data_IF_526283956397
#
_entry.id   IF_526283956397
#
_cell.length_a   1.000
_cell.length_b   1.000
_cell.length_c   1.000
_cell.angle_alpha   90.00
_cell.angle_beta   90.00
_cell.angle_gamma   90.00
#
_symmetry.space_group_name_H-M   'P 1'
#
loop_
_entity.id
_entity.type
_entity.pdbx_description
1 polymer ?
#
# COMPACT_ATOMS: atom_id res chain seq x y z
N UNK A 1 40.29 43.47 -42.86
CA UNK A 1 40.27 44.71 -42.47
C UNK A 1 40.27 44.31 -40.94
N UNK A 2 41.46 44.33 -40.17
CA UNK A 2 42.24 45.13 -39.01
C UNK A 2 41.39 45.85 -38.53
N UNK A 3 41.14 44.82 -37.08
CA UNK A 3 41.70 45.89 -35.74
C UNK A 3 42.31 45.28 -34.48
N UNK A 4 43.43 44.96 -34.37
CA UNK A 4 44.08 44.69 -33.20
C UNK A 4 43.69 45.67 -32.39
N UNK A 5 43.52 45.85 -31.01
CA UNK A 5 44.38 46.30 -29.94
C UNK A 5 44.88 45.63 -28.70
N UNK A 6 45.68 45.90 -28.44
CA UNK A 6 46.91 45.32 -27.48
C UNK A 6 46.62 46.09 -26.10
N UNK A 7 47.10 45.39 -25.33
CA UNK A 7 47.24 45.30 -23.41
C UNK A 7 48.01 47.04 -23.05
N UNK A 8 47.75 47.01 -21.92
CA UNK A 8 49.40 46.89 -21.00
C UNK A 8 48.71 46.40 -19.76
N UNK A 9 49.56 45.69 -19.49
CA UNK A 9 49.84 45.03 -17.76
C UNK A 9 50.25 46.09 -16.51
N UNK A 10 49.55 45.85 -15.64
CA UNK A 10 50.62 46.33 -14.52
C UNK A 10 50.64 45.74 -13.43
N UNK A 11 50.87 44.94 -12.58
CA UNK A 11 51.73 44.11 -11.33
C UNK A 11 51.77 45.02 -10.48
N UNK A 12 51.30 44.72 -9.16
CA UNK A 12 51.81 45.10 -8.18
C UNK A 12 51.19 44.32 -6.45
N UNK A 13 52.07 43.40 -6.21
CA UNK A 13 52.31 43.08 -5.15
C UNK A 13 51.27 43.32 -3.72
N UNK A 14 50.79 41.80 -3.76
CA UNK A 14 51.18 42.01 -2.01
C UNK A 14 49.61 42.19 -1.08
N UNK A 15 49.11 41.44 -0.59
CA UNK A 15 48.85 40.86 0.74
C UNK A 15 48.09 39.54 1.16
N UNK A 16 49.02 38.38 1.85
CA UNK A 16 48.30 37.63 2.79
C UNK A 16 47.65 38.31 3.26
N UNK A 17 46.40 37.40 3.37
CA UNK A 17 45.10 37.04 4.63
C UNK A 17 44.97 35.68 4.55
N UNK A 18 45.69 35.02 5.61
CA UNK A 18 44.99 33.80 5.96
C UNK A 18 43.56 34.33 6.62
N UNK A 19 42.83 33.51 5.47
CA UNK A 19 40.79 33.71 6.62
C UNK A 19 41.38 32.12 6.86
N UNK A 20 40.89 31.74 8.20
CA UNK A 20 40.66 30.16 8.80
C UNK A 20 39.23 29.94 8.19
N UNK A 21 39.13 29.56 7.07
CA UNK A 21 37.85 28.55 6.51
C UNK A 21 37.54 27.71 7.66
N UNK A 22 36.43 27.97 8.81
CA UNK A 22 35.23 27.36 9.18
C UNK A 22 34.81 26.19 7.81
N UNK A 23 35.14 25.18 7.91
CA UNK A 23 34.72 23.86 6.99
C UNK A 23 33.59 23.78 7.67
N UNK A 24 32.63 24.53 7.41
CA UNK A 24 31.01 23.89 7.75
C UNK A 24 30.55 22.46 7.36
N UNK A 25 31.20 21.64 7.81
CA UNK A 25 30.53 20.51 7.60
C UNK A 25 28.97 19.92 7.57
N UNK A 26 28.16 20.68 6.51
CA UNK A 26 27.11 20.52 6.90
C UNK A 26 26.34 19.05 6.41
N UNK A 27 26.64 17.81 7.60
CA UNK A 27 26.11 16.70 7.21
C UNK A 27 24.54 17.08 7.08
N UNK A 28 24.21 17.03 5.88
CA UNK A 28 23.18 16.74 4.88
C UNK A 28 22.96 15.11 5.84
N UNK A 29 22.37 14.98 6.82
CA UNK A 29 22.14 13.44 6.87
C UNK A 29 20.80 13.33 5.77
N UNK A 30 20.57 13.02 4.84
CA UNK A 30 19.84 12.38 3.68
C UNK A 30 19.06 11.41 4.38
N UNK A 31 17.79 11.92 5.19
CA UNK A 31 16.90 11.10 5.48
C UNK A 31 16.40 10.49 3.98
N UNK A 32 16.69 9.16 3.99
CA UNK A 32 16.51 8.34 2.96
C UNK A 32 14.60 8.72 2.89
N UNK A 33 14.33 8.93 1.65
CA UNK A 33 12.56 8.88 1.52
C UNK A 33 12.19 7.35 1.43
N UNK A 34 11.84 7.50 2.61
CA UNK A 34 11.19 6.00 2.64
C UNK A 34 10.13 6.10 1.54
N UNK A 35 9.91 4.96 0.93
CA UNK A 35 8.59 4.86 -0.26
C UNK A 35 7.76 5.08 0.32
N UNK A 36 6.39 5.21 0.81
CA UNK A 36 5.39 5.13 1.05
C UNK A 36 4.98 3.55 1.33
N UNK A 37 4.77 2.92 2.06
CA UNK A 37 3.88 1.48 2.11
C UNK A 37 2.53 1.53 1.72
N UNK A 38 2.28 0.25 0.93
CA UNK A 38 1.18 0.09 0.47
C UNK A 38 -0.15 0.48 1.19
N UNK A 39 -0.10 0.34 2.26
CA UNK A 39 -0.81 0.49 3.88
C UNK A 39 -1.23 2.00 4.02
N UNK A 40 0.22 2.83 3.55
CA UNK A 40 -0.11 4.38 3.91
C UNK A 40 -0.64 5.16 2.57
N UNK A 41 -0.54 4.41 1.26
CA UNK A 41 -0.70 4.81 0.06
C UNK A 41 -2.54 4.72 -0.26
N UNK A 42 -2.97 3.48 0.61
CA UNK A 42 -4.05 3.26 0.95
C UNK A 42 -5.01 4.01 1.73
N UNK A 43 -4.59 4.79 2.32
CA UNK A 43 -5.14 5.75 3.93
C UNK A 43 -5.05 5.61 4.85
N UNK A 44 -4.41 4.08 5.39
CA UNK A 44 -4.31 3.52 6.55
C UNK A 44 -6.10 2.84 7.51
N UNK A 45 -5.58 2.69 8.24
CA UNK A 45 -6.56 2.19 8.38
C UNK A 45 -8.15 2.09 8.68
N UNK A 46 -7.51 3.90 8.60
CA UNK A 46 -9.39 4.45 8.23
C UNK A 46 -9.88 3.84 7.21
N UNK A 47 -9.34 4.06 6.69
CA UNK A 47 -9.59 4.05 4.46
C UNK A 47 -9.81 2.53 5.14
N UNK A 48 -8.85 1.32 5.17
CA UNK A 48 -9.00 0.70 5.31
C UNK A 48 -10.33 0.08 5.79
N UNK A 49 -10.95 0.58 6.90
CA UNK A 49 -11.87 -0.02 7.37
C UNK A 49 -13.29 0.21 6.87
N UNK A 50 -13.57 1.77 6.06
CA UNK A 50 -14.56 2.48 5.49
C UNK A 50 -14.79 1.19 3.93
N UNK A 51 -13.81 0.82 3.35
CA UNK A 51 -13.36 -0.15 2.07
C UNK A 51 -14.10 -1.30 2.42
N UNK A 52 -13.65 -2.02 4.14
CA UNK A 52 -14.05 -3.29 4.64
C UNK A 52 -15.53 -3.22 4.44
N UNK A 53 -16.16 -2.65 5.45
CA UNK A 53 -17.81 -2.32 5.92
C UNK A 53 -18.40 -2.15 4.75
N UNK A 54 -18.19 -1.28 3.38
CA UNK A 54 -19.06 -1.42 1.92
C UNK A 54 -19.19 -3.06 1.51
N UNK A 55 -17.46 -3.52 1.26
CA UNK A 55 -17.57 -4.74 0.87
C UNK A 55 -18.15 -5.83 1.36
N UNK A 56 -18.09 -6.33 2.76
CA UNK A 56 -18.89 -7.08 3.63
C UNK A 56 -20.39 -7.04 3.04
N UNK A 57 -21.10 -5.34 3.46
CA UNK A 57 -21.91 -5.41 3.03
C UNK A 57 -23.02 -5.61 1.53
N UNK A 58 -21.95 -5.57 0.41
CA UNK A 58 -21.74 -6.53 -1.11
C UNK A 58 -22.07 -7.90 -0.75
N UNK A 59 -20.67 -8.44 0.07
CA UNK A 59 -20.63 -9.55 -0.20
C UNK A 59 -22.24 -10.23 0.88
N UNK A 60 -22.93 -9.51 2.00
CA UNK A 60 -24.41 -9.91 2.42
C UNK A 60 -25.35 -9.80 0.99
N UNK A 61 -25.31 -8.89 -0.06
CA UNK A 61 -26.04 -9.05 -0.66
C UNK A 61 -25.94 -9.81 -1.69
N UNK A 62 -24.47 -10.26 -2.25
CA UNK A 62 -24.68 -10.74 -3.26
C UNK A 62 -24.36 -12.52 -2.70
N UNK A 63 -26.23 -13.13 -3.83
CA UNK A 63 -26.65 -14.19 -3.68
C UNK A 63 -25.53 -15.33 -3.92
N UNK A 64 -24.27 -15.15 -5.01
CA UNK A 64 -23.66 -15.96 -5.15
C UNK A 64 -22.69 -16.55 -4.31
N UNK A 65 -22.66 -15.89 -3.15
CA UNK A 65 -21.99 -16.27 -2.12
C UNK A 65 -22.20 -15.83 -0.33
N UNK A 66 -23.31 -14.81 -0.36
CA UNK A 66 -24.06 -15.15 0.99
C UNK A 66 -24.01 -15.82 1.64
N UNK A 67 -24.30 -17.21 1.26
CA UNK A 67 -25.27 -18.42 1.81
C UNK A 67 -23.71 -18.99 3.27
N UNK A 68 -22.10 -18.36 2.46
CA UNK A 68 -21.25 -19.01 2.92
C UNK A 68 -20.92 -18.03 4.14
N UNK A 69 -21.25 -16.57 4.37
CA UNK A 69 -21.67 -15.46 5.84
C UNK A 69 -22.35 -16.00 6.37
N UNK A 70 -23.66 -16.54 6.28
CA UNK A 70 -24.88 -16.53 6.87
C UNK A 70 -24.68 -16.54 8.26
N UNK A 71 -23.61 -17.37 9.02
CA UNK A 71 -23.19 -17.58 10.21
C UNK A 71 -21.91 -16.95 10.61
N UNK A 72 -21.72 -15.75 10.19
CA UNK A 72 -20.65 -15.50 10.77
C UNK A 72 -21.21 -14.17 11.53
N UNK A 73 -19.99 -14.05 12.53
CA UNK A 73 -19.94 -12.94 13.13
C UNK A 73 -19.77 -11.52 12.71
N UNK A 74 -20.27 -11.33 12.08
CA UNK A 74 -20.14 -9.91 10.90
C UNK A 74 -18.89 -9.23 11.88
N UNK A 75 -19.56 -8.40 12.82
CA UNK A 75 -18.04 -7.87 13.57
C UNK A 75 -16.83 -8.45 13.73
N UNK A 76 -16.71 -9.57 14.05
CA UNK A 76 -15.40 -10.01 13.96
C UNK A 76 -14.80 -9.99 12.75
N UNK A 77 -15.41 -10.59 11.64
CA UNK A 77 -15.16 -10.45 10.37
C UNK A 77 -14.47 -9.07 9.61
N UNK A 78 -15.36 -7.99 9.66
CA UNK A 78 -14.79 -7.19 9.41
C UNK A 78 -13.65 -6.49 10.28
N UNK A 79 -13.14 -6.73 11.70
CA UNK A 79 -11.99 -6.70 12.37
C UNK A 79 -10.71 -7.33 11.93
N UNK A 80 -11.00 -8.84 11.68
CA UNK A 80 -10.00 -9.82 10.72
C UNK A 80 -9.88 -9.12 9.41
N UNK A 81 -10.92 -8.89 8.69
CA UNK A 81 -10.23 -8.34 7.36
C UNK A 81 -9.93 -7.21 7.39
N UNK A 82 -10.08 -6.07 8.36
CA UNK A 82 -8.60 -4.90 8.67
C UNK A 82 -7.75 -5.42 8.86
N UNK A 83 -7.85 -6.34 9.62
CA UNK A 83 -6.32 -6.89 10.24
C UNK A 83 -5.66 -7.40 9.14
N UNK A 84 -5.75 -8.08 8.41
CA UNK A 84 -5.51 -8.88 7.37
C UNK A 84 -4.79 -8.04 6.03
N UNK A 85 -5.61 -7.16 5.92
CA UNK A 85 -5.84 -6.38 4.75
C UNK A 85 -4.62 -4.98 5.33
N UNK A 86 -4.98 -4.85 6.17
CA UNK A 86 -3.57 -3.57 6.62
C UNK A 86 -2.20 -4.09 7.14
N UNK A 87 -1.94 -5.83 7.57
CA UNK A 87 -0.66 -6.37 7.32
C UNK A 87 -0.32 -6.85 6.22
N UNK A 88 -1.48 -7.36 5.21
CA UNK A 88 -0.84 -7.49 3.93
C UNK A 88 -0.27 -6.65 3.00
N UNK A 89 -0.72 -5.06 3.51
CA UNK A 89 -0.49 -4.16 2.99
C UNK A 89 0.79 -3.04 3.50
N UNK A 90 1.78 -4.17 4.69
CA UNK A 90 2.70 -3.63 5.37
C UNK A 90 2.43 -2.19 6.51
N UNK A 91 1.69 -2.45 7.12
CA UNK A 91 0.88 -1.65 7.83
C UNK A 91 1.46 -2.08 9.68
N UNK A 92 1.01 -1.21 10.44
CA UNK A 92 1.46 -1.54 11.66
C UNK A 92 0.90 -2.66 12.61
N UNK A 93 -0.51 -3.52 11.91
CA UNK A 93 -1.06 -4.56 12.04
C UNK A 93 -0.56 -5.69 12.43
N UNK A 94 -1.44 -6.63 13.35
CA UNK A 94 -0.90 -8.09 13.76
C UNK A 94 -2.48 -8.73 13.38
N UNK A 95 -2.04 -9.63 12.35
CA UNK A 95 -3.51 -10.30 12.13
C UNK A 95 -3.54 -11.31 12.67
N UNK A 96 -4.55 -11.44 13.79
CA UNK A 96 -5.16 -12.48 14.98
C UNK A 96 -5.91 -13.75 14.52
N UNK A 97 -6.32 -13.77 13.38
CA UNK A 97 -7.26 -14.42 12.74
C UNK A 97 -6.51 -15.99 12.47
N UNK A 98 -7.40 -16.88 11.82
CA UNK A 98 -6.56 -18.53 11.84
C UNK A 98 -5.91 -17.93 10.19
N UNK A 99 -5.01 -18.91 9.76
CA UNK A 99 -4.74 -18.97 8.08
C UNK A 99 -5.57 -19.47 7.85
N UNK A 100 -5.59 -18.71 5.63
CA UNK A 100 -6.42 -19.20 5.41
C UNK A 100 -7.14 -20.28 4.99
N UNK A 101 -6.27 -21.41 5.05
CA UNK A 101 -6.20 -22.94 4.69
C UNK A 101 -7.50 -23.26 6.33
N UNK A 102 -6.99 -23.14 7.41
CA UNK A 102 -7.75 -23.43 8.52
C UNK A 102 -9.11 -22.66 8.53
N UNK A 103 -9.00 -21.24 8.27
CA UNK A 103 -10.15 -20.95 8.25
C UNK A 103 -11.40 -20.89 7.31
N UNK A 104 -10.99 -21.28 5.96
CA UNK A 104 -11.70 -21.78 5.54
C UNK A 104 -12.18 -23.59 5.02
N UNK A 105 -11.50 -24.46 5.70
CA UNK A 105 -11.70 -25.72 5.88
C UNK A 105 -13.23 -26.15 6.15
N UNK A 106 -13.59 -27.26 4.97
CA UNK A 106 -14.88 -27.94 5.53
C UNK A 106 -15.81 -26.67 4.53
N UNK A 107 -15.59 -25.55 3.84
CA UNK A 107 -16.46 -24.54 3.46
C UNK A 107 -16.89 -24.85 2.10
N UNK A 108 -16.38 -25.54 0.85
CA UNK A 108 -17.21 -26.12 0.26
C UNK A 108 -16.48 -24.61 -0.90
N UNK A 109 -15.64 -23.58 -0.82
CA UNK A 109 -15.81 -22.54 -1.26
C UNK A 109 -15.02 -23.42 -2.74
N UNK A 110 -15.77 -22.76 -3.88
CA UNK A 110 -15.25 -22.92 -5.67
C UNK A 110 -15.14 -21.87 -6.19
N UNK A 111 -13.76 -21.88 -7.24
CA UNK A 111 -13.66 -20.80 -7.77
C UNK A 111 -14.30 -19.27 -8.30
N UNK A 112 -15.49 -19.94 -8.59
CA UNK A 112 -15.81 -18.66 -9.28
C UNK A 112 -16.77 -17.73 -7.96
N UNK A 113 -17.22 -18.47 -6.66
CA UNK A 113 -17.41 -18.07 -5.40
C UNK A 113 -16.60 -17.48 -5.37
N UNK A 114 -14.85 -17.31 -5.31
CA UNK A 114 -13.74 -16.69 -4.76
C UNK A 114 -13.82 -15.67 -5.79
N UNK A 115 -13.91 -15.55 -7.14
CA UNK A 115 -14.21 -14.61 -8.12
C UNK A 115 -15.36 -13.79 -7.93
N UNK A 116 -16.26 -14.00 -7.39
CA UNK A 116 -17.51 -13.38 -7.23
C UNK A 116 -17.16 -12.03 -5.89
N UNK A 117 -16.29 -13.08 -5.17
CA UNK A 117 -15.73 -12.47 -3.89
C UNK A 117 -14.87 -10.58 -4.34
N UNK A 118 -14.14 -11.18 -5.06
CA UNK A 118 -13.18 -10.58 -5.66
C UNK A 118 -13.71 -9.33 -5.86
N UNK A 119 -14.71 -9.70 -6.92
CA UNK A 119 -15.35 -8.66 -8.02
C UNK A 119 -15.82 -7.62 -6.78
N UNK A 120 -16.65 -7.87 -5.62
CA UNK A 120 -17.10 -6.96 -4.67
C UNK A 120 -16.07 -6.60 -3.75
N UNK A 121 -14.75 -7.25 -3.79
CA UNK A 121 -13.68 -6.17 -3.24
C UNK A 121 -13.46 -5.15 -4.12
N UNK A 122 -13.38 -5.61 -5.40
CA UNK A 122 -12.78 -4.24 -6.75
C UNK A 122 -14.01 -3.36 -6.78
N UNK A 123 -15.25 -3.40 -6.12
CA UNK A 123 -16.23 -2.71 -6.67
C UNK A 123 -16.62 -1.60 -5.60
N UNK A 124 -15.87 -2.59 -3.97
CA UNK A 124 -15.92 -1.53 -2.98
C UNK A 124 -14.20 -0.40 -3.43
N UNK A 125 -13.42 -1.05 -3.24
CA UNK A 125 -12.20 -0.34 -3.46
C UNK A 125 -13.07 0.96 -4.92
N UNK A 126 -13.43 0.69 -6.17
CA UNK A 126 -13.91 1.60 -6.83
C UNK A 126 -14.78 2.55 -6.25
N UNK A 127 -15.63 2.28 -5.45
CA UNK A 127 -16.74 3.41 -4.76
C UNK A 127 -15.73 4.32 -3.95
N UNK A 128 -14.74 3.97 -3.04
CA UNK A 128 -13.60 4.80 -2.70
C UNK A 128 -12.46 5.35 -3.49
N UNK A 129 -12.53 5.41 -4.37
CA UNK A 129 -11.70 6.36 -5.58
C UNK A 129 -10.58 5.29 -5.56
N UNK A 130 -9.98 4.40 -4.57
CA UNK A 130 -8.68 3.50 -4.85
C UNK A 130 -7.91 4.52 -6.17
N UNK A 131 -7.00 4.52 -6.12
CA UNK A 131 -6.44 4.34 -7.60
C UNK A 131 -6.03 3.52 -8.34
N UNK A 132 -5.78 2.87 -9.63
CA UNK A 132 -5.87 1.69 -10.43
C UNK A 132 -4.71 0.55 -9.40
N UNK A 133 -3.36 1.60 -9.71
CA UNK A 133 -1.96 0.93 -8.82
C UNK A 133 -2.01 0.10 -7.56
N UNK A 134 -2.66 1.08 -6.51
CA UNK A 134 -2.82 0.29 -5.30
C UNK A 134 -4.32 -0.74 -5.01
N UNK A 135 -5.07 -0.68 -5.90
CA UNK A 135 -5.96 -1.94 -6.12
C UNK A 135 -5.04 -3.31 -6.77
N UNK A 136 -4.21 -2.81 -7.93
CA UNK A 136 -3.71 -4.33 -8.21
C UNK A 136 -2.78 -4.43 -7.20
N UNK A 137 -1.82 -3.59 -7.08
CA UNK A 137 -1.16 -3.67 -5.44
C UNK A 137 -1.50 -5.15 -4.89
N UNK A 138 -2.49 -4.48 -3.74
CA UNK A 138 -3.55 -4.93 -3.25
C UNK A 138 -4.45 -6.29 -3.84
N UNK A 139 -4.43 -6.38 -4.80
CA UNK A 139 -5.04 -7.38 -5.12
C UNK A 139 -3.98 -8.62 -5.67
N UNK A 140 -2.76 -7.93 -6.12
CA UNK A 140 -1.39 -9.18 -6.15
C UNK A 140 -1.02 -9.79 -4.93
N UNK A 141 -1.22 -9.06 -3.83
CA UNK A 141 -0.80 -9.40 -2.39
C UNK A 141 -1.75 -10.32 -1.73
N UNK A 142 -3.21 -10.27 -2.11
CA UNK A 142 -4.07 -10.83 -1.20
C UNK A 142 -4.35 -12.33 -2.66
N UNK A 143 -4.16 -12.35 -3.93
CA UNK A 143 -4.65 -13.46 -4.59
C UNK A 143 -3.94 -14.82 -4.50
N UNK A 144 -3.06 -14.83 -4.27
CA UNK A 144 -2.40 -16.27 -3.83
C UNK A 144 -2.95 -16.96 -2.92
N UNK A 145 -3.92 -15.87 -1.69
CA UNK A 145 -4.70 -16.98 -0.68
C UNK A 145 -5.99 -17.84 -1.56
N UNK A 146 -5.87 -18.06 -2.60
CA UNK A 146 -6.97 -18.30 -3.62
C UNK A 146 -7.04 -20.02 -3.16
N UNK A 147 -5.52 -20.77 -3.46
CA UNK A 147 -4.86 -21.66 -3.20
C UNK A 147 -5.45 -21.98 -1.72
N UNK A 148 -5.42 -21.95 -0.59
CA UNK A 148 -5.78 -22.34 0.39
C UNK A 148 -6.70 -22.04 0.89
N UNK A 149 -7.89 -20.72 0.10
CA UNK A 149 -9.20 -20.95 0.06
C UNK A 149 -10.04 -22.14 -0.36
N UNK A 150 -10.16 -22.17 -1.67
CA UNK A 150 -10.76 -22.95 -2.86
C UNK A 150 -10.94 -24.10 -2.66
N UNK A 151 -11.63 -25.09 -2.18
CA UNK A 151 -12.04 -26.09 -1.73
C UNK A 151 -12.07 -27.38 -2.50
N UNK A 152 -13.12 -26.32 -3.32
CA UNK A 152 -14.34 -27.28 -4.29
C UNK A 152 -13.64 -27.04 -5.73
N UNK A 153 -13.89 -28.26 -6.99
CA UNK A 153 -13.84 -28.06 -8.14
C UNK A 153 -15.07 -28.16 -8.37
#
# INVERSE_FOLDING_TARGET
MNMVNRVPGWALAGLLLAAAGCTYDGGMTQKSAMTPTLYERLGGKVAITAVVDDFVGRVAADKRINDKFATADIPRLKRLLVEQICTAAGGPCTYTGRDMKTAHAGMGITGPQFDALVEDLVAALDKFKVPTREKNELLSVLGPMKSDIVTAM
#
